data_IF_597857473611
#
_entry.id   IF_597857473611
#
_cell.length_a   1.000
_cell.length_b   1.000
_cell.length_c   1.000
_cell.angle_alpha   90.00
_cell.angle_beta   90.00
_cell.angle_gamma   90.00
#
_symmetry.space_group_name_H-M   'P 1'
#
loop_
_entity.id
_entity.type
_entity.pdbx_description
1 polymer ?
#
# COMPACT_ATOMS: atom_id res chain seq x y z
N UNK A 1 20.40 -55.52 26.17
CA UNK A 1 20.92 -53.94 26.50
C UNK A 1 20.34 -52.72 25.87
N UNK A 2 18.68 -52.53 26.14
CA UNK A 2 17.80 -51.93 25.54
C UNK A 2 18.32 -50.48 25.50
N UNK A 3 18.71 -49.68 24.54
CA UNK A 3 19.52 -48.23 24.65
C UNK A 3 17.82 -47.48 24.80
N UNK A 4 17.07 -47.31 25.68
CA UNK A 4 16.10 -46.48 25.35
C UNK A 4 16.54 -44.63 24.94
N UNK A 5 15.70 -44.28 23.72
CA UNK A 5 16.17 -42.96 23.13
C UNK A 5 15.95 -42.38 23.59
N UNK A 6 16.59 -41.40 24.57
CA UNK A 6 15.87 -39.95 24.81
C UNK A 6 15.00 -39.46 23.78
N UNK A 7 13.46 -39.01 24.06
CA UNK A 7 12.77 -37.99 23.38
C UNK A 7 13.08 -36.84 24.19
N UNK A 8 14.08 -35.93 23.05
CA UNK A 8 13.76 -34.72 23.51
C UNK A 8 12.44 -33.76 22.92
N UNK A 9 11.74 -33.37 23.43
CA UNK A 9 10.57 -32.15 23.34
C UNK A 9 11.22 -31.51 22.31
N UNK A 10 11.16 -31.59 20.75
CA UNK A 10 11.07 -30.17 20.36
C UNK A 10 10.43 -28.95 20.45
N UNK A 11 10.45 -28.19 21.12
CA UNK A 11 10.05 -26.80 21.25
C UNK A 11 9.23 -26.20 19.90
N UNK A 12 7.95 -26.26 19.96
CA UNK A 12 7.77 -25.57 18.90
C UNK A 12 7.75 -24.17 18.58
N UNK A 13 8.56 -23.72 17.26
CA UNK A 13 9.14 -22.39 17.16
C UNK A 13 7.86 -21.31 16.99
N UNK A 14 7.98 -20.28 18.03
CA UNK A 14 6.66 -19.57 18.18
C UNK A 14 6.80 -18.23 17.00
N UNK A 15 6.32 -17.69 16.10
CA UNK A 15 6.13 -16.68 15.45
C UNK A 15 5.32 -15.18 15.55
N UNK A 16 5.68 -14.74 16.55
CA UNK A 16 4.97 -13.22 17.22
C UNK A 16 4.34 -12.61 16.20
N UNK A 17 2.73 -11.94 16.35
CA UNK A 17 1.91 -11.14 15.29
C UNK A 17 2.14 -9.45 15.92
N UNK A 18 2.99 -9.72 16.60
CA UNK A 18 3.04 -7.85 17.83
C UNK A 18 4.96 -7.93 18.12
N UNK A 19 5.37 -6.71 18.76
CA UNK A 19 6.69 -6.52 18.67
C UNK A 19 6.34 -6.56 20.05
N UNK A 20 4.93 -6.07 20.54
CA UNK A 20 4.92 -5.37 22.09
C UNK A 20 5.25 -4.29 22.78
N UNK A 21 5.49 -3.55 21.42
CA UNK A 21 5.62 -1.94 21.54
C UNK A 21 4.60 -1.70 20.85
N UNK A 22 4.17 -0.10 21.63
CA UNK A 22 2.92 0.62 21.59
C UNK A 22 3.62 1.13 20.09
N UNK A 23 2.26 0.99 19.27
CA UNK A 23 2.28 1.86 17.67
C UNK A 23 2.12 2.90 18.37
N UNK A 24 3.40 3.95 18.02
CA UNK A 24 3.19 5.78 18.68
C UNK A 24 3.62 5.78 17.34
N UNK A 25 2.25 5.74 16.04
CA UNK A 25 2.32 6.43 14.54
C UNK A 25 1.30 7.84 14.97
N UNK A 26 1.80 8.83 14.07
CA UNK A 26 1.40 10.06 14.10
C UNK A 26 -0.27 10.15 13.54
N UNK A 27 -0.96 10.90 13.30
CA UNK A 27 -2.42 10.78 13.25
C UNK A 27 -2.66 11.04 11.51
N UNK A 28 -1.23 11.65 11.18
CA UNK A 28 -1.16 11.76 9.65
C UNK A 28 -0.71 10.57 8.93
N UNK A 29 0.21 9.71 9.82
CA UNK A 29 0.94 8.66 9.06
C UNK A 29 -0.48 8.04 9.29
N UNK A 30 -1.40 7.32 10.33
CA UNK A 30 -2.42 6.67 9.94
C UNK A 30 -3.14 6.69 9.20
N UNK A 31 -3.62 8.15 9.00
CA UNK A 31 -4.53 8.36 7.79
C UNK A 31 -3.84 7.96 6.33
N UNK A 32 -2.54 8.38 6.28
CA UNK A 32 -2.30 8.03 4.95
C UNK A 32 -2.54 6.21 4.82
N UNK A 33 -1.81 5.66 5.70
CA UNK A 33 -1.88 3.91 5.93
C UNK A 33 -3.22 3.31 5.24
N UNK A 34 -4.27 4.04 6.19
CA UNK A 34 -6.08 3.82 6.27
C UNK A 34 -6.51 4.28 4.76
N UNK A 35 -5.89 5.40 4.42
CA UNK A 35 -6.39 5.60 2.53
C UNK A 35 -5.63 4.53 1.48
N UNK A 36 -4.56 4.62 2.01
CA UNK A 36 -3.68 3.27 1.14
C UNK A 36 -4.42 2.14 0.94
N UNK A 37 -4.19 1.78 1.85
CA UNK A 37 -4.99 -0.02 2.31
C UNK A 37 -6.37 0.14 1.36
N UNK A 38 -6.75 1.21 2.11
CA UNK A 38 -8.54 0.93 1.72
C UNK A 38 -8.81 0.98 0.32
N UNK A 39 -8.06 2.23 -0.39
CA UNK A 39 -8.02 2.53 -2.18
C UNK A 39 -7.44 1.43 -2.88
N UNK A 40 -6.62 0.66 -2.55
CA UNK A 40 -5.92 -0.36 -3.16
C UNK A 40 -6.55 -2.40 -2.73
N UNK A 41 -7.36 -2.32 -1.46
CA UNK A 41 -8.26 -3.18 -1.59
C UNK A 41 -10.09 -2.81 -2.08
N UNK A 42 -10.24 -2.07 -2.35
CA UNK A 42 -11.26 -1.48 -3.21
C UNK A 42 -10.97 -1.32 -4.92
N UNK A 43 -9.91 -1.43 -5.27
CA UNK A 43 -9.08 -1.39 -6.29
C UNK A 43 -9.10 -3.50 -6.68
N UNK A 44 -8.66 -3.96 -5.72
CA UNK A 44 -8.35 -5.35 -6.00
C UNK A 44 -9.65 -6.13 -5.65
N UNK A 45 -10.87 -5.04 -5.33
CA UNK A 45 -11.63 -6.38 -4.91
C UNK A 45 -12.63 -7.05 -5.89
N UNK A 46 -12.04 -7.27 -6.96
CA UNK A 46 -12.55 -8.28 -8.16
C UNK A 46 -11.42 -9.32 -8.30
N UNK A 47 -10.40 -9.26 -7.89
CA UNK A 47 -9.10 -10.07 -7.82
C UNK A 47 -9.46 -10.71 -6.74
N UNK A 48 -9.68 -12.24 -6.66
CA UNK A 48 -9.09 -12.86 -5.34
C UNK A 48 -8.39 -13.58 -5.57
N UNK A 49 -7.12 -13.08 -6.29
CA UNK A 49 -5.95 -13.78 -6.03
C UNK A 49 -4.74 -12.60 -5.72
N UNK A 50 -5.00 -11.45 -5.50
CA UNK A 50 -4.44 -9.96 -4.61
C UNK A 50 -5.04 -9.84 -3.37
N UNK A 51 -3.87 -9.98 -2.31
CA UNK A 51 -3.61 -9.71 -1.06
C UNK A 51 -2.88 -8.44 -0.98
N UNK A 52 -3.81 -7.40 -0.32
CA UNK A 52 -3.21 -6.05 0.31
C UNK A 52 -3.23 -6.05 1.65
N UNK A 53 -2.67 -5.72 2.08
CA UNK A 53 -2.32 -5.25 3.56
C UNK A 53 -1.38 -4.12 4.15
N UNK A 54 -1.56 -3.60 5.44
CA UNK A 54 -0.88 -2.67 6.38
C UNK A 54 -0.41 -3.15 7.52
N UNK A 55 0.93 -2.64 8.15
CA UNK A 55 1.54 -2.76 9.26
C UNK A 55 1.31 -4.45 9.58
N UNK A 56 1.44 -5.53 9.09
CA UNK A 56 1.61 -6.69 9.43
C UNK A 56 3.53 -7.21 8.89
N UNK A 57 3.26 -8.81 9.64
CA UNK A 57 4.66 -8.89 10.02
C UNK A 57 4.87 -9.75 9.25
N UNK A 58 5.96 -9.63 7.67
CA UNK A 58 6.22 -10.86 7.04
C UNK A 58 7.25 -11.65 7.59
N UNK A 59 7.41 -13.19 7.98
CA UNK A 59 8.51 -13.89 8.14
C UNK A 59 8.54 -14.66 6.62
N UNK A 60 9.95 -14.48 6.31
CA UNK A 60 10.20 -15.09 5.29
C UNK A 60 11.33 -16.06 5.03
N UNK A 61 11.63 -16.49 6.76
CA UNK A 61 12.46 -17.71 6.55
C UNK A 61 11.75 -18.53 7.84
N UNK A 62 11.93 -19.56 6.77
CA UNK A 62 10.77 -20.55 8.06
C UNK A 62 12.32 -21.36 9.35
N UNK A 63 12.06 -21.04 10.22
CA UNK A 63 12.79 -21.49 11.78
C UNK A 63 13.48 -20.79 12.28
N UNK A 64 13.47 -19.57 12.13
CA UNK A 64 14.04 -18.33 12.05
C UNK A 64 13.22 -17.14 11.94
N UNK A 65 12.47 -16.79 13.53
CA UNK A 65 11.95 -15.97 14.00
C UNK A 65 12.26 -14.39 13.70
N UNK A 66 14.03 -14.28 13.76
CA UNK A 66 14.21 -12.73 13.69
C UNK A 66 14.36 -12.26 11.87
N UNK A 67 13.97 -13.53 11.07
CA UNK A 67 13.85 -13.09 9.95
C UNK A 67 12.65 -12.26 9.30
N UNK A 68 12.20 -11.28 10.17
CA UNK A 68 11.27 -10.67 9.65
C UNK A 68 11.16 -9.33 9.32
N UNK A 69 9.98 -8.65 8.98
CA UNK A 69 9.87 -7.02 7.88
C UNK A 69 8.73 -7.09 8.21
N UNK A 70 8.51 -5.78 8.97
CA UNK A 70 7.17 -5.06 8.58
C UNK A 70 6.58 -3.95 7.57
N UNK A 71 6.05 -4.18 6.75
CA UNK A 71 5.84 -2.76 5.94
C UNK A 71 4.98 -2.10 6.08
N UNK A 72 4.99 -0.78 5.92
CA UNK A 72 3.59 0.05 6.38
C UNK A 72 2.57 -0.50 5.21
N UNK A 73 2.62 -0.69 4.26
CA UNK A 73 1.69 -1.23 2.93
C UNK A 73 2.55 -2.28 1.88
N UNK A 74 1.79 -3.44 1.60
CA UNK A 74 2.24 -4.19 0.78
C UNK A 74 1.08 -4.98 -0.18
N UNK A 75 1.53 -5.48 -1.24
CA UNK A 75 0.76 -6.51 -2.64
C UNK A 75 0.87 -7.89 -2.98
N UNK A 76 0.80 -8.70 -2.83
CA UNK A 76 1.03 -9.84 -3.00
C UNK A 76 -0.05 -10.55 -3.93
N UNK A 77 0.46 -10.47 -5.52
CA UNK A 77 -0.24 -11.26 -6.44
C UNK A 77 -0.29 -12.61 -6.24
N UNK A 78 -1.08 -13.52 -6.56
CA UNK A 78 -0.98 -15.12 -6.93
C UNK A 78 -1.30 -15.90 -5.34
N UNK A 79 -2.22 -15.14 -4.51
CA UNK A 79 -2.05 -15.71 -3.15
C UNK A 79 -3.94 -15.72 -2.84
N UNK A 80 -4.51 -16.36 -2.41
CA UNK A 80 -5.70 -16.10 -1.63
C UNK A 80 -6.17 -15.37 -0.70
N UNK A 81 -6.84 -14.13 -1.24
CA UNK A 81 -7.48 -12.77 -0.45
C UNK A 81 -7.98 -13.62 1.19
N UNK A 82 -7.66 -13.34 2.11
CA UNK A 82 -8.27 -13.62 3.74
C UNK A 82 -7.15 -13.18 4.54
N UNK A 83 -8.14 -12.91 5.45
CA UNK A 83 -7.28 -12.14 6.78
C UNK A 83 -5.94 -13.28 7.64
N UNK A 84 -4.80 -13.02 7.82
CA UNK A 84 -3.76 -13.36 8.56
C UNK A 84 -3.58 -12.39 9.65
N UNK A 85 -2.47 -13.11 10.71
CA UNK A 85 -2.17 -12.77 11.41
C UNK A 85 -0.94 -12.37 11.69
N UNK A 86 0.09 -12.81 10.68
CA UNK A 86 1.45 -12.35 9.63
C UNK A 86 1.20 -13.01 8.62
N UNK A 87 1.99 -12.39 7.85
CA UNK A 87 2.83 -13.08 6.43
C UNK A 87 3.35 -14.24 7.11
N UNK A 88 4.03 -15.68 6.49
CA UNK A 88 4.41 -16.67 6.48
C UNK A 88 4.86 -17.17 5.13
N UNK A 89 5.97 -16.69 4.02
CA UNK A 89 6.16 -17.12 2.71
C UNK A 89 5.91 -18.84 2.79
N UNK A 90 6.18 -19.21 3.48
CA UNK A 90 5.98 -20.63 3.47
C UNK A 90 4.83 -21.40 3.51
N UNK A 91 3.71 -20.49 4.06
CA UNK A 91 2.44 -20.91 4.38
C UNK A 91 1.96 -20.33 2.96
N UNK A 92 2.42 -19.53 2.09
CA UNK A 92 2.22 -18.71 0.91
C UNK A 92 2.80 -19.30 -0.70
N UNK A 93 3.23 -20.73 -0.59
CA UNK A 93 3.90 -20.91 -1.76
C UNK A 93 5.29 -20.16 -1.91
N UNK A 94 5.79 -19.69 -0.67
CA UNK A 94 7.08 -18.61 -0.90
C UNK A 94 6.77 -17.45 -1.70
N UNK A 95 5.38 -16.89 -1.87
CA UNK A 95 5.00 -15.83 -2.61
C UNK A 95 5.75 -14.65 -1.62
N UNK A 96 6.20 -14.30 -2.21
CA UNK A 96 6.62 -12.37 -1.41
C UNK A 96 5.90 -11.33 -1.84
N UNK A 97 5.85 -9.91 -1.61
CA UNK A 97 5.17 -8.95 -1.60
C UNK A 97 5.75 -8.70 -3.38
N UNK A 98 5.03 -8.29 -4.29
CA UNK A 98 5.91 -7.40 -5.43
C UNK A 98 5.56 -6.21 -5.52
N UNK A 99 4.90 -5.42 -4.52
CA UNK A 99 4.80 -3.84 -4.14
C UNK A 99 4.95 -4.08 -2.90
N UNK A 100 5.75 -3.05 -2.23
CA UNK A 100 5.52 -2.39 -1.05
C UNK A 100 5.55 -0.82 -1.17
N UNK A 101 5.24 -0.13 0.12
CA UNK A 101 5.24 0.99 0.22
C UNK A 101 5.55 1.66 1.63
N UNK A 102 6.34 2.54 1.74
CA UNK A 102 7.09 2.90 3.31
C UNK A 102 6.22 4.37 3.07
N UNK A 103 5.46 4.28 4.64
CA UNK A 103 5.30 5.47 5.09
C UNK A 103 6.14 5.98 6.05
N UNK A 104 6.90 7.32 5.30
CA UNK A 104 8.21 7.44 6.06
C UNK A 104 7.88 8.44 7.17
N UNK A 105 8.72 8.77 8.39
CA UNK A 105 8.75 9.15 9.38
C UNK A 105 9.91 9.50 10.13
N UNK A 106 10.62 10.98 10.46
CA UNK A 106 11.30 10.73 11.43
C UNK A 106 12.27 9.59 12.46
N UNK A 107 11.41 8.87 12.60
CA UNK A 107 12.00 7.20 13.47
C UNK A 107 12.36 6.06 12.60
N UNK A 108 11.58 6.30 10.92
CA UNK A 108 11.74 5.46 10.34
C UNK A 108 12.83 5.31 8.88
N UNK A 109 13.01 6.84 8.98
CA UNK A 109 14.01 7.03 7.99
C UNK A 109 15.16 6.33 7.57
N UNK A 110 15.83 6.35 8.20
CA UNK A 110 17.17 5.27 7.94
C UNK A 110 16.62 3.76 8.27
N UNK A 111 15.97 3.65 8.50
CA UNK A 111 15.34 1.82 8.42
C UNK A 111 15.08 1.41 7.12
N UNK A 112 14.29 3.00 6.70
CA UNK A 112 13.27 2.55 4.94
C UNK A 112 14.68 2.51 4.36
N UNK A 113 14.88 3.78 3.97
CA UNK A 113 16.58 3.78 3.40
C UNK A 113 17.61 2.68 3.18
N UNK A 114 17.69 1.98 4.70
CA UNK A 114 18.85 0.86 4.35
C UNK A 114 18.35 -0.64 4.87
N UNK A 115 18.14 -0.66 5.80
CA UNK A 115 18.10 -2.28 6.27
C UNK A 115 16.72 -2.57 5.31
N UNK A 116 15.56 -2.40 5.14
CA UNK A 116 14.42 -2.60 4.66
C UNK A 116 14.32 -2.90 3.39
N UNK A 117 15.47 -1.88 2.53
CA UNK A 117 15.68 -1.73 0.93
C UNK A 117 16.23 -3.18 0.76
N UNK A 118 17.40 -3.78 1.64
CA UNK A 118 18.04 -4.75 1.33
C UNK A 118 17.50 -5.87 1.57
N UNK A 119 16.55 -6.16 2.58
CA UNK A 119 15.48 -6.83 2.88
C UNK A 119 14.62 -7.77 1.87
N UNK A 120 14.10 -6.08 0.82
CA UNK A 120 13.11 -5.93 0.00
C UNK A 120 13.85 -6.54 -1.72
N UNK A 121 14.79 -6.32 -1.39
CA UNK A 121 15.30 -6.62 -2.35
C UNK A 121 15.84 -8.26 -2.70
N UNK A 122 16.39 -8.53 -1.32
CA UNK A 122 16.31 -10.45 -1.24
C UNK A 122 15.15 -11.20 -1.23
N UNK A 123 14.10 -10.37 -1.21
CA UNK A 123 12.60 -11.12 -1.27
C UNK A 123 12.19 -10.91 -2.69
N UNK A 124 12.83 -10.40 -3.74
CA UNK A 124 12.67 -9.64 -4.66
C UNK A 124 11.19 -9.27 -4.81
N UNK A 125 10.96 -8.14 -3.70
CA UNK A 125 9.74 -7.27 -4.20
C UNK A 125 10.10 -6.03 -5.69
N UNK A 126 9.40 -5.83 -6.40
CA UNK A 126 9.72 -5.57 -7.61
C UNK A 126 9.66 -4.02 -7.89
N UNK A 127 8.77 -3.51 -6.68
CA UNK A 127 8.45 -2.22 -6.51
C UNK A 127 8.57 -1.69 -5.19
N UNK A 128 9.42 -0.79 -4.76
CA UNK A 128 9.22 -0.07 -3.40
C UNK A 128 9.44 1.49 -3.76
N UNK A 129 8.55 1.92 -2.64
CA UNK A 129 7.81 3.30 -2.76
C UNK A 129 8.33 3.60 -1.45
N UNK A 130 8.47 4.55 -1.48
CA UNK A 130 8.43 5.77 -0.01
C UNK A 130 7.93 6.81 -0.54
N UNK A 131 6.42 7.13 0.85
CA UNK A 131 6.49 8.75 0.77
C UNK A 131 6.20 9.28 2.67
N UNK A 132 6.49 10.61 1.93
CA UNK A 132 6.72 11.06 3.51
C UNK A 132 5.81 12.49 3.45
N UNK A 133 4.65 12.11 4.22
CA UNK A 133 3.60 12.87 4.08
C UNK A 133 3.28 14.30 4.81
N UNK A 134 4.61 14.34 5.23
CA UNK A 134 5.22 15.86 5.93
C UNK A 134 5.49 16.35 5.26
N UNK A 135 6.64 15.89 3.88
CA UNK A 135 7.79 16.63 3.64
C UNK A 135 9.29 16.72 4.23
N UNK A 136 9.11 16.85 5.32
CA UNK A 136 10.69 16.80 5.96
C UNK A 136 11.33 16.06 6.48
N UNK A 137 11.32 14.80 5.99
CA UNK A 137 12.33 13.95 5.90
C UNK A 137 13.15 13.27 4.28
N UNK A 138 11.54 12.90 3.46
CA UNK A 138 12.20 12.57 2.32
C UNK A 138 12.28 14.31 1.13
N UNK A 139 13.35 14.00 -0.01
CA UNK A 139 13.41 14.46 -0.95
C UNK A 139 13.94 14.07 -1.93
N UNK A 140 12.97 13.89 -3.25
CA UNK A 140 11.35 14.08 -3.03
C UNK A 140 10.55 13.47 -2.31
N UNK A 141 9.84 14.25 -1.74
CA UNK A 141 8.50 13.82 -1.31
C UNK A 141 8.16 12.12 -1.15
N UNK A 142 7.69 12.35 -2.51
CA UNK A 142 7.48 10.64 -3.20
C UNK A 142 8.45 10.10 -4.16
N UNK A 143 8.92 8.89 -3.65
CA UNK A 143 10.09 7.60 -4.22
C UNK A 143 9.51 6.62 -4.82
N UNK A 144 9.94 6.20 -5.74
CA UNK A 144 9.55 5.22 -6.52
C UNK A 144 10.97 4.05 -6.80
N UNK A 145 10.94 3.05 -6.45
CA UNK A 145 12.25 1.75 -6.81
C UNK A 145 11.78 1.39 -7.49
N UNK A 146 12.40 0.11 -8.54
CA UNK A 146 11.92 -0.83 -9.48
C UNK A 146 13.34 -1.98 -9.24
N UNK A 147 12.83 -2.96 -8.96
CA UNK A 147 13.99 -3.77 -9.07
C UNK A 147 14.51 -4.70 -10.15
N UNK A 148 15.61 -4.22 -10.72
CA UNK A 148 16.64 -5.02 -11.78
C UNK A 148 17.60 -5.38 -11.28
N UNK A 149 17.72 -7.47 -11.88
CA UNK A 149 18.61 -8.10 -11.51
C UNK A 149 19.38 -7.34 -10.18
N UNK A 150 18.44 -7.61 -9.21
CA UNK A 150 18.75 -7.97 -7.79
C UNK A 150 19.17 -6.29 -6.82
N UNK A 151 18.65 -5.35 -7.76
CA UNK A 151 19.77 -4.06 -7.54
C UNK A 151 18.08 -3.02 -7.94
N UNK A 152 17.95 -2.11 -7.05
CA UNK A 152 16.88 -1.07 -6.81
C UNK A 152 17.61 -0.16 -8.01
N UNK A 153 16.80 0.75 -8.91
CA UNK A 153 16.92 1.72 -9.82
C UNK A 153 15.32 2.91 -9.51
N UNK A 154 15.96 3.90 -9.75
CA UNK A 154 14.49 4.91 -9.62
C UNK A 154 13.83 5.20 -10.30
N UNK A 155 12.61 4.69 -10.04
CA UNK A 155 11.03 5.03 -10.80
C UNK A 155 11.49 6.34 -11.41
N UNK A 156 11.18 6.47 -13.06
CA UNK A 156 11.10 8.21 -13.56
C UNK A 156 9.81 8.47 -13.21
N UNK A 157 10.47 9.60 -12.62
CA UNK A 157 9.29 11.27 -12.17
C UNK A 157 8.59 11.42 -13.17
N UNK A 158 7.25 11.66 -13.28
CA UNK A 158 6.54 13.08 -14.48
C UNK A 158 6.33 14.13 -13.63
N UNK A 159 6.33 15.29 -14.33
CA UNK A 159 5.38 16.12 -13.65
C UNK A 159 4.46 16.79 -14.99
N UNK A 160 3.57 16.36 -14.19
CA UNK A 160 1.95 16.44 -14.88
C UNK A 160 2.04 18.16 -15.56
N UNK A 161 1.17 18.63 -16.49
CA UNK A 161 1.51 20.38 -16.79
C UNK A 161 0.80 20.92 -15.83
N UNK A 162 -0.34 20.57 -14.68
CA UNK A 162 -0.77 21.16 -13.54
C UNK A 162 0.72 21.64 -12.28
N UNK A 163 1.81 20.92 -12.68
CA UNK A 163 2.70 20.85 -11.68
C UNK A 163 2.60 19.45 -10.70
N UNK A 164 1.17 18.52 -11.21
CA UNK A 164 1.09 17.32 -9.84
C UNK A 164 2.42 16.03 -10.37
N UNK A 165 3.39 15.69 -9.34
CA UNK A 165 3.91 14.68 -9.86
C UNK A 165 3.78 13.45 -9.72
N UNK A 166 4.02 12.71 -10.75
CA UNK A 166 3.66 10.85 -10.75
C UNK A 166 4.47 10.39 -11.36
N UNK A 167 4.53 9.22 -10.35
CA UNK A 167 5.38 8.06 -10.14
C UNK A 167 4.87 6.91 -11.14
N UNK A 168 4.59 6.17 -12.63
CA UNK A 168 3.75 4.90 -12.27
C UNK A 168 4.53 3.72 -11.97
N UNK A 169 3.57 2.73 -11.06
CA UNK A 169 3.70 1.56 -10.77
C UNK A 169 3.00 0.66 -11.66
N UNK A 170 4.37 0.13 -12.69
CA UNK A 170 4.39 -1.06 -13.36
C UNK A 170 3.24 -2.57 -12.42
N UNK A 171 3.63 -3.02 -11.47
CA UNK A 171 2.93 -3.82 -10.76
C UNK A 171 1.32 -3.68 -10.17
N UNK A 172 0.93 -2.19 -9.73
CA UNK A 172 -0.04 -1.83 -9.54
C UNK A 172 -0.63 -1.75 -10.84
N UNK A 173 -0.65 -1.41 -11.80
CA UNK A 173 -0.73 -0.49 -13.06
C UNK A 173 -1.42 0.51 -12.92
N UNK A 174 -1.05 1.37 -11.79
CA UNK A 174 -1.55 2.88 -11.65
C UNK A 174 -0.62 3.88 -11.38
N UNK A 175 -0.57 4.49 -11.15
CA UNK A 175 0.45 6.14 -10.91
C UNK A 175 0.44 6.45 -9.66
N UNK A 176 1.19 6.71 -8.61
CA UNK A 176 1.17 7.11 -7.53
C UNK A 176 1.77 8.71 -7.57
N UNK A 177 0.76 9.90 -7.23
CA UNK A 177 1.06 10.92 -7.64
C UNK A 177 0.70 12.00 -6.26
N UNK A 178 1.33 13.25 -6.05
CA UNK A 178 1.12 13.56 -5.24
C UNK A 178 0.07 15.37 -5.75
N UNK A 179 -1.26 15.03 -4.93
CA UNK A 179 -1.83 15.98 -5.22
C UNK A 179 -2.26 17.21 -4.31
N UNK A 180 -1.74 18.35 -3.87
CA UNK A 180 -1.15 18.74 -2.94
C UNK A 180 -0.75 18.86 -2.06
N UNK A 181 0.24 17.68 -2.15
CA UNK A 181 1.44 17.18 -1.20
C UNK A 181 0.80 15.72 -0.45
N UNK A 182 -0.12 15.73 -1.19
CA UNK A 182 -1.20 14.04 -1.05
C UNK A 182 -0.54 13.13 -1.80
N UNK A 183 -0.41 12.11 -1.16
CA UNK A 183 -0.13 10.85 -2.47
C UNK A 183 -1.27 9.98 -2.47
N UNK A 184 -2.08 9.87 -4.05
CA UNK A 184 -2.65 10.19 -4.51
C UNK A 184 -2.60 8.60 -5.65
N UNK A 185 -3.68 7.90 -5.92
CA UNK A 185 -3.40 6.83 -6.83
C UNK A 185 -4.52 6.71 -7.55
N UNK A 186 -4.05 6.85 -9.00
CA UNK A 186 -4.55 7.17 -10.19
C UNK A 186 -4.67 6.13 -11.27
N UNK A 187 -6.12 5.72 -12.18
CA UNK A 187 -5.87 4.86 -12.79
C UNK A 187 -6.22 5.25 -14.59
N UNK A 188 -4.74 5.41 -15.40
CA UNK A 188 -4.71 6.09 -16.59
C UNK A 188 -5.70 5.25 -17.44
N UNK A 189 -6.17 4.23 -17.16
CA UNK A 189 -7.41 3.50 -18.11
C UNK A 189 -8.83 3.57 -17.77
N UNK A 190 -8.93 4.72 -16.76
CA UNK A 190 -10.31 4.88 -15.96
C UNK A 190 -10.56 6.31 -16.48
N UNK A 191 -9.03 6.97 -16.13
CA UNK A 191 -8.97 8.57 -15.96
C UNK A 191 -9.71 9.19 -14.62
N UNK A 192 -9.53 8.19 -13.57
CA UNK A 192 -9.35 8.57 -12.67
C UNK A 192 -8.97 8.55 -11.66
N UNK A 193 -9.08 9.21 -10.05
CA UNK A 193 -8.21 9.00 -9.19
C UNK A 193 -8.82 7.99 -8.36
N UNK A 194 -8.47 7.38 -7.29
CA UNK A 194 -9.24 5.99 -6.82
C UNK A 194 -9.53 7.47 -5.68
N UNK A 195 -10.77 6.80 -5.02
CA UNK A 195 -11.20 7.42 -3.71
C UNK A 195 -11.72 6.02 -3.43
N UNK A 196 -11.47 6.77 -1.57
CA UNK A 196 -12.25 5.59 -0.43
C UNK A 196 -13.54 5.94 -0.52
N UNK A 197 -14.53 4.49 0.02
CA UNK A 197 -16.21 4.54 -0.01
C UNK A 197 -16.51 5.97 0.49
N UNK A 198 -16.01 6.82 1.47
CA UNK A 198 -16.48 8.24 2.07
C UNK A 198 -16.09 9.43 0.95
N UNK A 199 -15.10 9.35 0.02
CA UNK A 199 -15.16 10.05 -0.30
C UNK A 199 -15.89 9.73 -1.55
N UNK A 200 -16.06 8.88 -2.09
CA UNK A 200 -16.51 8.65 -3.41
C UNK A 200 -18.33 8.59 -3.15
N UNK A 201 -18.78 8.52 -1.67
CA UNK A 201 -20.50 8.68 -1.29
C UNK A 201 -20.07 10.61 -1.44
N UNK A 202 -19.49 11.54 -0.78
CA UNK A 202 -19.35 12.74 -1.04
C UNK A 202 -19.14 13.31 -1.76
N UNK A 203 -18.58 12.57 -3.13
CA UNK A 203 -18.65 13.26 -4.32
C UNK A 203 -19.89 12.99 -5.28
N UNK A 204 -20.73 11.74 -4.55
CA UNK A 204 -21.70 11.63 -5.38
C UNK A 204 -22.51 12.35 -4.60
N UNK A 205 -22.91 12.66 -3.48
CA UNK A 205 -23.83 13.67 -2.77
C UNK A 205 -23.61 15.09 -3.35
N UNK A 206 -22.28 15.51 -3.36
CA UNK A 206 -21.92 16.91 -4.02
C UNK A 206 -22.24 17.38 -5.76
N UNK A 207 -22.71 15.74 -6.34
CA UNK A 207 -23.12 16.04 -7.67
C UNK A 207 -24.65 15.77 -8.10
N UNK A 208 -25.17 15.63 -6.98
CA UNK A 208 -26.61 15.30 -6.80
C UNK A 208 -27.02 16.42 -6.50
N UNK A 209 -26.43 17.52 -5.58
CA UNK A 209 -26.78 18.51 -4.89
C UNK A 209 -26.14 19.69 -5.98
N UNK A 210 -25.59 19.23 -6.87
CA UNK A 210 -25.24 20.03 -8.23
C UNK A 210 -26.51 20.09 -9.37
N UNK A 211 -26.73 18.88 -9.36
CA UNK A 211 -27.63 18.84 -10.50
C UNK A 211 -29.34 19.28 -10.14
N UNK A 212 -29.16 19.03 -8.64
CA UNK A 212 -30.81 19.88 -8.20
C UNK A 212 -30.48 20.89 -8.22
N UNK A 213 -29.64 22.00 -8.35
CA UNK A 213 -29.73 23.58 -8.39
C UNK A 213 -29.60 23.68 -9.38
N UNK A 214 -28.69 23.18 -10.61
CA UNK A 214 -28.87 23.43 -11.93
C UNK A 214 -30.80 22.76 -12.53
N UNK A 215 -31.04 22.06 -11.67
CA UNK A 215 -32.12 21.51 -12.47
C UNK A 215 -33.39 23.34 -12.03
N UNK A 216 -33.52 23.36 -10.76
CA UNK A 216 -33.93 24.41 -10.19
C UNK A 216 -33.91 25.80 -11.32
N UNK A 217 -32.73 26.30 -11.17
CA UNK A 217 -32.39 27.27 -12.26
C UNK A 217 -32.72 27.43 -13.73
N UNK A 218 -32.94 26.24 -14.44
CA UNK A 218 -33.40 25.34 -15.57
C UNK A 218 -35.49 25.69 -15.15
N UNK A 219 -35.87 24.92 -14.57
CA UNK A 219 -37.07 25.41 -14.08
C UNK A 219 -37.31 27.04 -14.12
N UNK A 220 -36.39 27.68 -13.18
CA UNK A 220 -36.87 29.28 -12.87
C UNK A 220 -36.77 30.42 -14.61
N UNK A 221 -36.10 29.08 -15.72
CA UNK A 221 -36.09 30.11 -16.93
C UNK A 221 -36.80 29.51 -17.99
N UNK A 222 -37.77 28.52 -17.59
CA UNK A 222 -38.51 28.02 -18.01
C UNK A 222 -38.78 26.61 -18.90
N UNK A 223 -37.52 26.44 -18.80
CA UNK A 223 -36.56 24.99 -18.97
C UNK A 223 -36.98 23.47 -18.46
N UNK A 224 -37.78 22.86 -19.00
CA UNK A 224 -37.93 21.49 -18.24
C UNK A 224 -36.27 20.59 -18.61
N UNK A 225 -35.86 20.32 -17.40
CA UNK A 225 -34.45 19.42 -17.07
C UNK A 225 -34.42 18.14 -17.40
N UNK A 226 -35.66 17.46 -17.54
CA UNK A 226 -36.07 16.06 -18.24
C UNK A 226 -36.03 16.01 -19.69
N UNK A 227 -36.38 16.91 -20.59
CA UNK A 227 -36.41 17.23 -21.85
C UNK A 227 -34.96 17.37 -22.42
N UNK A 228 -34.13 17.48 -21.36
CA UNK A 228 -32.81 17.78 -22.38
C UNK A 228 -32.08 16.18 -22.30
#
# INVERSE_FOLDING_TARGET
MTTSVEYIPVTPIEYPDEDGKPMAEGDLQRKCLVYITTVLEIYFQKRPDVYVAGNLFIYYEKGYPESVVAPDVFVVFGVEKRDRRSYKTWEENDKTPNFVLEITSKATRSKDQGAKKGIYAFLGVREYFQYDPTGDYLNPQLQGLRLVENNYFPVATNTLADGTVSLPSEVLGLELRLEAGKLRFYDSATDKTLLTHEEEANARKAAEEKAQRLAAKLRELNIDPDSL
#
